data_IF_634776484975
#
_entry.id   IF_634776484975
#
_cell.length_a   1.000
_cell.length_b   1.000
_cell.length_c   1.000
_cell.angle_alpha   90.00
_cell.angle_beta   90.00
_cell.angle_gamma   90.00
#
_symmetry.space_group_name_H-M   'P 1'
#
loop_
_entity.id
_entity.type
_entity.pdbx_description
1 polymer ?
#
# COMPACT_ATOMS: atom_id res chain seq x y z
N UNK A 1 38.32 -1.02 -25.47
CA UNK A 1 37.80 -1.17 -23.84
C UNK A 1 36.61 0.05 -23.38
N UNK A 2 35.35 -0.48 -24.28
CA UNK A 2 33.96 0.04 -23.74
C UNK A 2 33.06 -0.76 -23.33
N UNK A 3 32.86 -2.59 -23.93
CA UNK A 3 32.05 -3.63 -23.65
C UNK A 3 31.82 -3.58 -22.19
N UNK A 4 32.93 -3.52 -21.52
CA UNK A 4 32.69 -3.93 -20.27
C UNK A 4 31.26 -2.92 -18.90
N UNK A 5 31.33 -1.54 -19.17
CA UNK A 5 30.38 -0.50 -19.01
C UNK A 5 28.99 -1.37 -19.08
N UNK A 6 28.36 -1.33 -20.39
CA UNK A 6 27.19 -1.89 -20.81
C UNK A 6 26.65 -2.88 -20.35
N UNK A 7 27.38 -4.04 -20.01
CA UNK A 7 27.25 -4.77 -19.52
C UNK A 7 26.87 -4.72 -17.85
N UNK A 8 27.78 -4.16 -17.07
CA UNK A 8 27.55 -3.71 -15.73
C UNK A 8 26.06 -2.93 -15.57
N UNK A 9 25.86 -1.93 -16.30
CA UNK A 9 24.60 -1.17 -16.23
C UNK A 9 23.27 -2.13 -16.58
N UNK A 10 23.34 -2.79 -17.77
CA UNK A 10 22.54 -4.14 -18.04
C UNK A 10 22.32 -4.93 -16.68
N UNK A 11 23.33 -5.02 -16.02
CA UNK A 11 22.99 -6.11 -14.78
C UNK A 11 22.46 -5.31 -13.90
N UNK A 12 22.76 -4.32 -13.18
CA UNK A 12 21.69 -3.23 -12.70
C UNK A 12 20.56 -3.35 -13.05
N UNK A 13 20.01 -3.11 -14.37
CA UNK A 13 19.10 -2.84 -14.91
C UNK A 13 17.71 -4.09 -14.76
N UNK A 14 18.67 -5.26 -14.87
CA UNK A 14 17.97 -6.73 -14.73
C UNK A 14 17.62 -6.96 -12.84
N UNK A 15 18.92 -6.45 -11.71
CA UNK A 15 18.33 -6.52 -10.52
C UNK A 15 17.40 -5.69 -10.39
N UNK A 16 17.57 -4.33 -11.34
CA UNK A 16 16.24 -3.29 -10.86
C UNK A 16 14.39 -4.01 -11.56
N UNK A 17 14.53 -4.87 -12.27
CA UNK A 17 13.43 -5.13 -13.12
C UNK A 17 13.17 -6.64 -12.70
N UNK A 18 13.51 -7.33 -11.39
CA UNK A 18 13.04 -8.08 -10.76
C UNK A 18 13.16 -7.74 -8.90
N UNK A 19 12.52 -6.80 -8.62
CA UNK A 19 12.81 -6.36 -7.27
C UNK A 19 10.41 -6.31 -7.01
N UNK A 20 10.39 -7.49 -7.85
CA UNK A 20 8.41 -7.31 -6.84
C UNK A 20 8.65 -8.36 -5.43
N UNK A 21 9.16 -7.10 -4.88
CA UNK A 21 9.33 -7.50 -3.54
C UNK A 21 8.89 -6.22 -2.68
N UNK A 22 7.94 -5.48 -3.47
CA UNK A 22 7.40 -4.60 -2.80
C UNK A 22 5.85 -4.74 -2.08
N UNK A 23 5.22 -6.08 -1.98
CA UNK A 23 4.44 -6.41 -1.09
C UNK A 23 5.35 -7.75 -0.34
N UNK A 24 6.08 -6.70 0.80
CA UNK A 24 4.60 -6.31 2.14
C UNK A 24 5.53 -5.56 2.77
N UNK A 25 6.27 -4.71 3.21
CA UNK A 25 6.96 -3.76 3.71
C UNK A 25 5.87 -3.48 4.87
N UNK A 26 4.72 -2.83 4.25
CA UNK A 26 3.37 -2.13 5.08
C UNK A 26 2.99 -3.36 6.01
N UNK A 27 2.69 -4.78 4.97
CA UNK A 27 2.01 -5.87 5.93
C UNK A 27 3.20 -6.55 6.65
N UNK A 28 4.70 -6.25 6.56
CA UNK A 28 5.38 -6.30 7.60
C UNK A 28 5.57 -5.88 8.69
N UNK A 29 5.13 -4.31 8.92
CA UNK A 29 4.91 -3.73 10.11
C UNK A 29 3.57 -3.70 10.92
N UNK A 30 2.76 -3.83 10.06
CA UNK A 30 1.27 -3.79 10.27
C UNK A 30 1.30 -5.37 11.12
N UNK A 31 2.21 -6.37 11.03
CA UNK A 31 1.78 -7.83 11.64
C UNK A 31 2.43 -7.81 12.77
N UNK A 32 4.02 -6.76 12.90
CA UNK A 32 4.36 -5.91 14.86
C UNK A 32 3.82 -5.39 14.79
N UNK A 33 2.49 -4.83 14.83
CA UNK A 33 1.74 -3.76 15.48
C UNK A 33 2.53 -2.33 14.95
N UNK A 34 3.54 -2.14 14.56
CA UNK A 34 4.02 -0.89 14.15
C UNK A 34 2.93 -0.27 12.77
N UNK A 35 1.96 0.59 13.49
CA UNK A 35 1.16 1.00 12.61
C UNK A 35 1.11 2.71 11.91
N UNK A 36 2.60 2.75 12.13
CA UNK A 36 2.64 4.31 11.97
C UNK A 36 3.77 3.95 10.44
N UNK A 37 4.79 3.19 10.91
CA UNK A 37 5.68 2.67 9.87
C UNK A 37 4.66 1.83 8.55
N UNK A 38 3.78 1.16 8.97
CA UNK A 38 3.18 0.39 8.10
C UNK A 38 2.04 1.31 7.25
N UNK A 39 1.39 2.58 8.02
CA UNK A 39 1.19 3.35 7.03
C UNK A 39 1.87 4.14 6.29
N UNK A 40 2.82 4.45 6.98
CA UNK A 40 3.78 5.04 5.84
C UNK A 40 4.42 4.31 4.20
N UNK A 41 4.85 3.25 4.44
CA UNK A 41 4.71 2.31 3.61
C UNK A 41 3.61 2.12 2.15
N UNK A 42 2.58 2.14 3.00
CA UNK A 42 1.54 1.64 2.44
C UNK A 42 1.09 3.05 1.58
N UNK A 43 1.09 4.03 1.92
CA UNK A 43 1.29 5.57 1.14
C UNK A 43 2.71 5.38 0.26
N UNK A 44 3.39 5.24 0.77
CA UNK A 44 4.65 5.08 -0.32
C UNK A 44 4.38 3.90 -1.65
N UNK A 45 3.89 3.08 -1.58
CA UNK A 45 3.13 2.02 -2.45
C UNK A 45 2.16 3.00 -3.27
N UNK A 46 0.83 3.87 -2.24
CA UNK A 46 0.10 4.42 -3.40
C UNK A 46 0.50 5.49 -4.27
N UNK A 47 1.99 5.98 -3.61
CA UNK A 47 2.23 7.13 -4.80
C UNK A 47 3.72 6.30 -5.55
N UNK A 48 3.91 5.15 -5.70
CA UNK A 48 5.06 5.13 -6.80
C UNK A 48 3.90 3.73 -7.39
N UNK A 49 2.70 2.98 -7.13
CA UNK A 49 1.60 2.28 -7.90
C UNK A 49 1.09 2.97 -8.21
N UNK A 50 0.77 3.17 -9.82
CA UNK A 50 -0.45 3.73 -10.37
C UNK A 50 -1.58 2.89 -10.53
N UNK A 51 -2.09 3.48 -9.19
CA UNK A 51 -3.55 2.42 -9.42
C UNK A 51 -4.29 1.43 -9.38
N UNK A 52 -3.27 0.79 -9.95
CA UNK A 52 -4.21 -0.82 -9.96
C UNK A 52 -4.23 -1.49 -9.05
N UNK A 53 -3.72 -1.19 -7.36
CA UNK A 53 -4.17 -2.01 -6.41
C UNK A 53 -4.96 -0.17 -5.43
N UNK A 54 -5.07 0.76 -5.77
CA UNK A 54 -5.34 1.31 -4.68
C UNK A 54 -6.51 1.74 -3.62
N UNK A 55 -7.52 0.57 -4.12
CA UNK A 55 -8.45 0.31 -3.02
C UNK A 55 -8.14 -0.72 -1.88
N UNK A 56 -7.09 -1.85 -1.95
CA UNK A 56 -6.54 -2.45 -1.42
C UNK A 56 -5.75 -1.99 -0.04
N UNK A 57 -4.75 -1.03 -0.65
CA UNK A 57 -4.25 -0.12 -0.31
C UNK A 57 -4.67 0.77 0.87
N UNK A 58 -5.91 1.18 0.44
CA UNK A 58 -6.75 2.38 1.06
C UNK A 58 -7.03 1.44 2.31
N UNK A 59 -7.60 0.31 1.75
CA UNK A 59 -8.54 -0.55 3.24
C UNK A 59 -6.81 -1.30 4.22
N UNK A 60 -5.87 -1.20 3.72
CA UNK A 60 -4.72 -1.55 4.34
C UNK A 60 -4.75 -0.12 5.26
N UNK A 61 -4.22 0.39 4.62
CA UNK A 61 -4.29 2.22 5.74
C UNK A 61 -5.56 2.35 6.47
N UNK A 62 -6.74 2.02 6.25
CA UNK A 62 -7.57 2.17 7.30
C UNK A 62 -7.13 1.13 8.43
N UNK A 63 -7.41 -0.09 7.75
CA UNK A 63 -7.04 -0.89 8.87
C UNK A 63 -5.97 -0.46 9.64
N UNK A 64 -4.59 0.01 9.34
CA UNK A 64 -3.30 0.90 10.60
C UNK A 64 -3.91 1.38 11.31
N UNK A 65 -4.54 2.41 10.74
CA UNK A 65 -5.55 3.75 11.57
C UNK A 65 -6.56 2.95 12.32
N UNK A 66 -6.99 2.29 12.70
CA UNK A 66 -8.13 1.65 13.16
C UNK A 66 -7.26 0.99 14.10
N UNK A 67 -6.47 -0.01 13.83
CA UNK A 67 -5.57 -0.78 15.15
C UNK A 67 -4.81 0.29 15.88
N UNK A 68 -4.86 1.39 15.58
CA UNK A 68 -4.23 2.33 16.48
C UNK A 68 -4.75 3.40 17.10
N UNK A 69 -6.04 3.23 16.84
CA UNK A 69 -7.26 3.68 17.76
C UNK A 69 -7.23 5.40 17.16
N UNK A 70 -6.62 5.69 15.86
CA UNK A 70 -6.84 6.74 15.26
C UNK A 70 -8.22 6.50 14.04
N UNK A 71 -9.43 6.43 14.71
CA UNK A 71 -10.41 6.35 14.23
C UNK A 71 -10.85 7.51 13.13
N UNK A 72 -10.71 8.73 13.32
CA UNK A 72 -11.69 9.75 12.34
C UNK A 72 -10.22 9.57 11.22
N UNK A 73 -9.59 9.16 10.93
CA UNK A 73 -8.06 8.88 10.16
C UNK A 73 -8.58 7.12 9.32
N UNK A 74 -8.74 6.60 10.13
CA UNK A 74 -9.46 5.11 9.59
C UNK A 74 -10.79 5.27 8.64
N UNK A 75 -11.64 6.53 9.64
CA UNK A 75 -13.35 6.36 8.55
C UNK A 75 -12.95 7.46 7.52
N UNK A 76 -12.18 8.81 7.26
CA UNK A 76 -11.48 9.20 6.34
C UNK A 76 -11.21 8.48 4.83
N UNK A 77 -10.27 7.30 5.26
CA UNK A 77 -9.88 6.90 4.28
C UNK A 77 -10.57 5.83 3.94
N UNK A 78 -11.84 5.46 4.48
CA UNK A 78 -12.16 4.41 4.23
C UNK A 78 -13.51 4.88 3.23
N UNK A 79 -14.04 6.60 3.25
CA UNK A 79 -14.75 7.06 2.97
C UNK A 79 -13.99 7.27 1.40
N UNK A 80 -12.58 7.71 1.49
CA UNK A 80 -11.87 7.88 -0.21
C UNK A 80 -12.70 6.68 -0.95
N UNK A 81 -11.98 5.30 -0.33
CA UNK A 81 -12.13 4.25 -1.01
C UNK A 81 -13.66 3.82 -1.37
N UNK A 82 -14.52 4.06 -0.75
CA UNK A 82 -15.84 4.13 -1.01
C UNK A 82 -16.10 5.35 -1.86
N UNK A 83 -15.82 5.88 -1.92
CA UNK A 83 -16.08 7.80 -2.58
C UNK A 83 -15.82 7.21 -4.13
N UNK A 84 -15.05 5.96 -4.65
CA UNK A 84 -14.90 5.78 -6.05
C UNK A 84 -16.40 5.40 -6.83
N UNK A 85 -16.46 5.80 -7.87
CA UNK A 85 -17.75 5.09 -8.99
C UNK A 85 -17.65 3.93 -9.53
N UNK A 86 -16.58 3.19 -8.63
CA UNK A 86 -15.95 2.14 -9.78
C UNK A 86 -16.59 1.04 -8.44
N UNK A 87 -17.19 -0.32 -8.14
CA UNK A 87 -17.64 -1.21 -7.35
C UNK A 87 -16.26 -1.92 -7.00
N UNK A 88 -15.56 -1.42 -5.49
CA UNK A 88 -14.65 -2.22 -5.58
C UNK A 88 -14.44 -4.01 -4.58
N UNK A 89 -13.62 -4.76 -4.74
CA UNK A 89 -14.09 -5.76 -4.02
C UNK A 89 -13.82 -5.83 -2.58
N UNK A 90 -13.16 -4.23 -2.04
CA UNK A 90 -12.85 -3.93 -1.02
C UNK A 90 -14.39 -3.42 -0.35
N UNK A 91 -15.07 -2.65 -1.30
CA UNK A 91 -16.12 -1.77 -0.70
C UNK A 91 -16.88 -2.17 0.65
N UNK A 92 -17.14 -3.61 0.10
CA UNK A 92 -18.05 -3.97 1.61
C UNK A 92 -17.10 -4.41 2.69
N UNK A 93 -16.20 -4.52 2.81
CA UNK A 93 -15.12 -4.82 3.74
C UNK A 93 -14.69 -3.62 4.55
N UNK A 94 -14.62 -2.20 3.40
CA UNK A 94 -14.59 -1.27 3.66
C UNK A 94 -15.57 -0.25 4.78
N UNK A 95 -17.02 -1.15 3.99
CA UNK A 95 -18.54 -0.61 4.70
C UNK A 95 -18.24 -1.23 6.37
N UNK A 96 -18.12 -2.45 6.61
CA UNK A 96 -18.10 -3.06 7.43
C UNK A 96 -16.63 -2.59 8.41
N UNK A 97 -15.75 -2.08 8.18
CA UNK A 97 -14.55 -1.48 8.89
C UNK A 97 -15.48 0.02 9.67
N UNK A 98 -15.81 0.30 8.64
CA UNK A 98 -16.39 1.73 8.77
C UNK A 98 -17.81 2.09 9.80
N UNK A 99 -18.58 0.94 9.82
CA UNK A 99 -19.45 0.12 11.11
C UNK A 99 -18.85 -0.06 12.40
N UNK A 100 -17.76 -0.68 12.59
CA UNK A 100 -17.18 -0.77 13.84
C UNK A 100 -16.41 0.32 14.07
N UNK A 101 -15.69 1.85 13.58
CA UNK A 101 -15.22 2.66 14.16
C UNK A 101 -16.44 3.40 14.83
#
# INVERSE_FOLDING_TARGET
MAAMGIRVIFCLLLVFSSFSFADDLGDYFYSKQHYFESVTEYKRLLFFEKYSNKDEILYKIAKAYYSSGQKESAASTLLELISDNETSDFDRDGLILLAKI
#
